data_IF_243820230484
#
_entry.id   IF_243820230484
#
_cell.length_a   1.000
_cell.length_b   1.000
_cell.length_c   1.000
_cell.angle_alpha   90.00
_cell.angle_beta   90.00
_cell.angle_gamma   90.00
#
_symmetry.space_group_name_H-M   'P 1'
#
loop_
_entity.id
_entity.type
_entity.pdbx_description
1 polymer ?
#
# COMPACT_ATOMS: atom_id res chain seq x y z
N UNK A 1 -11.50 -0.72 14.51
CA UNK A 1 -10.51 0.10 13.84
C UNK A 1 -9.24 -0.13 14.59
N UNK A 2 -8.90 -1.68 13.62
CA UNK A 2 -7.63 -2.34 14.30
C UNK A 2 -6.61 -1.72 14.67
N UNK A 3 -5.55 -2.61 15.64
CA UNK A 3 -4.59 -2.14 16.36
C UNK A 3 -3.02 -1.89 15.63
N UNK A 4 -2.93 -0.18 15.69
CA UNK A 4 -2.26 -0.07 14.71
C UNK A 4 -0.77 -0.42 15.26
N UNK A 5 0.04 -1.96 14.45
CA UNK A 5 1.07 -2.41 14.71
C UNK A 5 2.15 -2.12 13.04
N UNK A 6 2.15 -0.66 13.06
CA UNK A 6 3.76 -0.73 11.81
C UNK A 6 4.31 -0.46 12.58
N UNK A 7 5.68 -2.10 12.61
CA UNK A 7 6.70 -1.72 13.10
C UNK A 7 7.95 -0.44 12.90
N UNK A 8 8.61 -0.37 13.84
CA UNK A 8 9.64 0.48 13.58
C UNK A 8 10.59 0.25 12.15
N UNK A 9 11.10 1.08 11.64
CA UNK A 9 11.74 0.54 10.88
C UNK A 9 13.07 0.97 10.34
N UNK A 10 14.18 0.83 10.60
CA UNK A 10 15.60 1.68 10.72
C UNK A 10 15.26 2.76 8.61
N UNK A 11 15.76 3.77 8.99
CA UNK A 11 15.82 4.35 7.60
C UNK A 11 17.22 4.18 6.90
N UNK A 12 18.07 3.56 6.42
CA UNK A 12 18.74 3.25 5.74
C UNK A 12 19.16 4.67 4.66
N UNK A 13 20.42 4.87 4.52
CA UNK A 13 20.81 5.81 3.16
C UNK A 13 20.76 5.69 2.30
N UNK A 14 20.35 6.65 1.51
CA UNK A 14 20.18 6.47 -0.21
C UNK A 14 20.59 5.67 -0.87
N UNK A 15 21.88 5.29 -0.70
CA UNK A 15 22.44 4.00 -1.08
C UNK A 15 22.59 2.74 -0.85
N UNK A 16 22.19 3.11 0.12
CA UNK A 16 21.76 1.45 0.78
C UNK A 16 20.35 0.63 0.23
N UNK A 17 19.44 1.77 -0.25
CA UNK A 17 18.09 1.22 -0.56
C UNK A 17 18.27 0.70 -2.00
N UNK A 18 17.64 -0.88 -1.61
CA UNK A 18 17.13 -1.50 -2.56
C UNK A 18 15.90 -1.33 -3.46
N UNK A 19 16.17 -0.28 -4.74
CA UNK A 19 14.91 0.08 -5.00
C UNK A 19 13.73 -1.12 -5.99
N UNK A 20 15.06 -1.83 -6.31
CA UNK A 20 14.39 -3.02 -7.48
C UNK A 20 13.60 -4.23 -6.44
N UNK A 21 14.20 -4.19 -4.99
CA UNK A 21 13.33 -4.88 -4.71
C UNK A 21 11.70 -5.19 -4.07
N UNK A 22 10.90 -4.03 -4.44
CA UNK A 22 9.64 -3.51 -4.58
C UNK A 22 9.38 -4.20 -5.41
N UNK A 23 9.90 -3.66 -6.51
CA UNK A 23 9.81 -4.51 -8.31
C UNK A 23 9.27 -5.99 -8.08
N UNK A 24 10.62 -6.13 -7.60
CA UNK A 24 10.65 -8.00 -7.36
C UNK A 24 9.83 -8.52 -6.60
N UNK A 25 9.50 -8.03 -5.69
CA UNK A 25 8.03 -8.49 -4.74
C UNK A 25 7.07 -8.76 -5.66
N UNK A 26 6.59 -7.69 -6.23
CA UNK A 26 5.27 -7.56 -7.23
C UNK A 26 5.58 -8.45 -8.27
N UNK A 27 6.04 -8.26 -8.72
CA UNK A 27 6.75 -9.53 -9.94
C UNK A 27 6.46 -11.00 -9.57
N UNK A 28 6.50 -11.48 -8.17
CA UNK A 28 6.32 -13.28 -7.55
C UNK A 28 5.43 -13.18 -6.54
N UNK A 29 4.55 -12.23 -6.51
CA UNK A 29 3.01 -11.87 -5.99
C UNK A 29 2.65 -13.05 -6.91
N UNK A 30 1.11 -13.39 -6.39
CA UNK A 30 0.71 -14.53 -7.11
C UNK A 30 -0.41 -13.66 -7.77
N UNK A 31 -0.85 -13.80 -9.13
CA UNK A 31 -2.11 -12.96 -9.68
C UNK A 31 -1.62 -11.69 -9.96
N UNK A 32 -0.06 -11.11 -9.82
CA UNK A 32 0.38 -9.90 -10.37
C UNK A 32 1.34 -10.57 -12.38
N UNK A 33 0.70 -11.83 -12.82
CA UNK A 33 0.82 -12.06 -14.07
C UNK A 33 -0.70 -11.28 -14.95
N UNK A 34 -1.84 -10.50 -14.12
CA UNK A 34 -2.35 -9.58 -14.84
C UNK A 34 -1.35 -8.49 -15.19
N UNK A 35 -2.01 -8.04 -16.55
CA UNK A 35 -1.13 -6.65 -17.02
C UNK A 35 -1.71 -5.80 -15.94
N UNK A 36 -3.07 -5.38 -15.93
CA UNK A 36 -3.32 -4.40 -15.17
C UNK A 36 -3.00 -3.97 -13.74
N UNK A 37 -2.93 -5.23 -13.24
CA UNK A 37 -2.30 -5.13 -11.54
C UNK A 37 -0.66 -4.59 -11.47
N UNK A 38 0.10 -5.53 -12.28
CA UNK A 38 1.42 -5.53 -12.57
C UNK A 38 1.84 -3.99 -13.23
N UNK A 39 1.26 -3.38 -13.92
CA UNK A 39 1.55 -2.12 -14.57
C UNK A 39 1.70 -1.11 -13.16
N UNK A 40 -0.14 -1.14 -12.69
CA UNK A 40 -0.13 -0.52 -11.25
C UNK A 40 1.41 -0.34 -10.26
N UNK A 41 1.34 -1.52 -10.06
CA UNK A 41 2.24 -2.18 -9.26
C UNK A 41 3.55 -1.64 -9.98
N UNK A 42 3.99 -1.62 -11.31
CA UNK A 42 5.46 -0.74 -11.88
C UNK A 42 5.22 0.72 -11.22
N UNK A 43 4.18 1.24 -11.44
CA UNK A 43 3.78 2.63 -11.14
C UNK A 43 4.26 3.31 -9.60
N UNK A 44 4.27 2.29 -8.86
CA UNK A 44 4.41 2.55 -7.07
C UNK A 44 6.33 2.30 -7.12
N UNK A 45 6.34 1.23 -7.62
CA UNK A 45 8.18 1.20 -7.60
C UNK A 45 8.85 1.78 -8.50
N UNK A 46 8.31 2.66 -9.63
CA UNK A 46 9.07 3.59 -10.14
C UNK A 46 9.09 4.62 -9.68
N UNK A 47 7.93 4.93 -8.79
CA UNK A 47 8.05 6.40 -8.15
C UNK A 47 8.60 6.07 -6.91
N UNK A 48 8.74 5.38 -6.21
CA UNK A 48 9.39 5.21 -4.78
C UNK A 48 10.97 5.70 -4.84
N UNK A 49 11.59 5.36 -5.82
CA UNK A 49 12.88 6.50 -5.99
C UNK A 49 13.07 7.62 -6.08
N UNK A 50 12.00 8.06 -6.95
CA UNK A 50 12.13 9.66 -7.10
C UNK A 50 11.34 10.22 -6.20
N UNK A 51 10.25 9.75 -5.50
CA UNK A 51 10.15 10.40 -4.26
C UNK A 51 10.80 10.11 -3.13
N UNK A 52 11.87 9.77 -3.08
CA UNK A 52 12.79 9.37 -1.57
C UNK A 52 13.89 10.28 -2.28
N UNK A 53 14.23 10.50 -3.02
CA UNK A 53 15.15 11.88 -3.70
C UNK A 53 14.95 12.77 -3.51
N UNK A 54 12.94 13.47 -3.59
CA UNK A 54 12.31 14.78 -3.25
C UNK A 54 12.60 14.46 -1.63
N UNK A 55 12.20 13.62 -0.85
CA UNK A 55 12.68 13.39 0.62
C UNK A 55 13.79 13.81 0.88
N UNK A 56 15.03 13.40 0.40
CA UNK A 56 16.25 13.91 1.12
C UNK A 56 16.23 14.74 0.12
N UNK A 57 16.07 15.98 -0.74
CA UNK A 57 16.21 17.16 -1.06
C UNK A 57 15.40 18.01 0.03
N UNK A 58 14.28 17.38 0.34
CA UNK A 58 13.13 18.57 1.52
C UNK A 58 14.21 18.31 2.53
N UNK A 59 14.88 17.43 3.01
CA UNK A 59 15.92 17.51 3.90
C UNK A 59 16.54 18.47 4.03
N UNK A 60 17.31 18.26 2.99
CA UNK A 60 18.51 19.07 2.77
C UNK A 60 18.01 20.30 2.79
N UNK A 61 17.09 20.67 2.26
CA UNK A 61 16.67 22.47 2.53
C UNK A 61 16.26 22.40 3.87
N UNK A 62 15.35 21.84 4.86
CA UNK A 62 15.00 22.01 5.87
C UNK A 62 16.48 22.45 6.64
N UNK A 63 17.51 22.06 6.66
CA UNK A 63 18.73 22.07 7.58
C UNK A 63 19.43 23.36 6.93
N UNK A 64 19.21 23.62 5.40
CA UNK A 64 19.97 24.86 5.15
C UNK A 64 19.29 25.98 5.62
N UNK A 65 17.85 26.07 5.46
CA UNK A 65 17.05 27.48 6.11
C UNK A 65 16.80 27.34 6.97
N UNK A 66 16.75 26.73 8.24
CA UNK A 66 17.07 25.94 9.14
C UNK A 66 15.25 26.57 9.85
N UNK A 67 14.57 26.25 8.78
CA UNK A 67 12.97 26.80 8.86
C UNK A 67 11.71 25.79 7.87
N UNK A 68 10.90 25.59 8.08
CA UNK A 68 9.47 24.61 7.21
C UNK A 68 9.99 24.70 5.87
N UNK A 69 10.37 24.02 4.52
CA UNK A 69 10.05 25.26 3.61
C UNK A 69 8.84 24.32 2.83
N UNK A 70 7.86 25.26 2.95
CA UNK A 70 6.64 24.95 2.55
C UNK A 70 6.35 24.79 1.55
N UNK A 71 6.82 24.87 0.48
CA UNK A 71 6.58 24.96 -0.88
C UNK A 71 6.79 23.52 -1.15
N UNK A 72 7.87 22.98 -1.28
CA UNK A 72 8.04 22.01 -1.19
C UNK A 72 7.70 20.87 0.09
N UNK A 73 7.52 20.96 1.15
CA UNK A 73 7.08 20.01 2.26
C UNK A 73 5.80 19.75 2.04
N UNK A 74 4.82 20.95 1.13
CA UNK A 74 3.57 20.63 0.61
C UNK A 74 3.69 19.76 -0.47
N UNK A 75 4.37 19.74 -1.88
CA UNK A 75 4.77 19.25 -2.81
C UNK A 75 5.02 17.29 -2.32
N UNK A 76 6.45 17.29 -1.80
CA UNK A 76 6.40 15.72 -0.84
C UNK A 76 5.20 15.61 -0.40
N UNK A 77 4.98 15.84 0.80
CA UNK A 77 3.53 15.47 1.13
C UNK A 77 2.42 15.04 0.46
N UNK A 78 2.12 15.84 -0.62
CA UNK A 78 0.84 15.59 -1.61
C UNK A 78 1.44 14.38 -2.75
N UNK A 79 3.23 13.81 -2.83
CA UNK A 79 2.97 13.11 -3.65
C UNK A 79 3.36 11.55 -2.39
N UNK A 80 3.61 12.21 -1.57
CA UNK A 80 3.37 10.91 -0.35
C UNK A 80 2.36 10.27 -0.37
N UNK A 81 1.10 10.78 -0.32
CA UNK A 81 -0.57 10.78 -0.11
C UNK A 81 -0.69 10.05 -1.22
N UNK A 82 -0.41 10.50 -1.88
CA UNK A 82 -0.71 9.54 -3.53
C UNK A 82 0.11 8.27 -3.86
N UNK A 83 1.54 8.23 -3.44
CA UNK A 83 1.69 7.20 -3.75
C UNK A 83 1.30 6.29 -2.19
N UNK A 84 0.59 6.28 -1.32
CA UNK A 84 -0.07 5.44 -0.15
C UNK A 84 -1.29 5.14 -0.50
N UNK A 85 -1.74 6.23 -1.17
CA UNK A 85 -3.45 5.60 -1.83
C UNK A 85 -3.22 4.93 -2.84
N UNK A 86 -2.35 4.83 -3.65
CA UNK A 86 -2.08 4.20 -4.92
C UNK A 86 -1.50 2.66 -4.60
N UNK A 87 -0.71 2.55 -3.01
CA UNK A 87 -0.56 1.32 -2.94
C UNK A 87 -1.43 0.60 -2.46
N UNK A 88 -2.08 1.34 -1.47
CA UNK A 88 -3.70 0.91 -1.11
C UNK A 88 -4.52 0.00 -1.80
N UNK A 89 -4.99 0.82 -2.75
CA UNK A 89 -5.43 0.36 -4.15
C UNK A 89 -4.90 -0.67 -4.65
N UNK A 90 -4.01 -1.09 -4.97
CA UNK A 90 -3.30 -2.00 -4.98
C UNK A 90 -3.51 -3.71 -4.87
N UNK A 91 -2.89 -3.44 -3.63
CA UNK A 91 -2.59 -4.11 -2.67
C UNK A 91 -4.59 -4.72 -2.38
N UNK A 92 -5.17 -4.01 -2.11
CA UNK A 92 -7.17 -4.00 -1.97
C UNK A 92 -7.39 -5.02 -2.93
N UNK A 93 -7.33 -4.28 -3.78
CA UNK A 93 -7.25 -4.88 -5.45
C UNK A 93 -7.20 -6.48 -5.35
N UNK A 94 -6.02 -7.03 -5.26
CA UNK A 94 -5.05 -7.81 -5.37
C UNK A 94 -6.10 -9.04 -4.56
N UNK A 95 -5.85 -8.40 -3.10
CA UNK A 95 -6.47 -9.50 -1.69
C UNK A 95 -7.87 -9.65 -1.87
N UNK A 96 -9.10 -8.51 -2.64
CA UNK A 96 -10.02 -8.45 -2.87
C UNK A 96 -10.18 -9.90 -3.79
N UNK A 97 -9.70 -9.39 -4.81
CA UNK A 97 -9.28 -11.05 -6.14
C UNK A 97 -8.57 -12.09 -5.02
N UNK A 98 -8.08 -12.31 -4.69
CA UNK A 98 -7.60 -14.00 -3.64
C UNK A 98 -9.22 -14.24 -2.78
N UNK A 99 -9.63 -13.01 -2.16
CA UNK A 99 -10.61 -13.59 -1.36
C UNK A 99 -11.90 -14.40 -2.52
N UNK A 100 -12.63 -13.28 -3.42
CA UNK A 100 -12.75 -13.86 -4.66
C UNK A 100 -12.60 -15.24 -4.90
N UNK A 101 -11.49 -15.09 -5.32
CA UNK A 101 -11.16 -17.04 -5.94
C UNK A 101 -11.15 -18.14 -5.26
N UNK A 102 -10.89 -17.56 -4.10
CA UNK A 102 -10.40 -19.14 -2.43
C UNK A 102 -12.57 -19.26 -1.88
N UNK A 103 -12.85 -18.12 -2.23
CA UNK A 103 -14.07 -18.55 -1.31
C UNK A 103 -15.40 -19.10 -2.94
N UNK A 104 -14.91 -18.56 -4.39
CA UNK A 104 -15.44 -19.28 -5.38
C UNK A 104 -15.15 -20.73 -5.28
N UNK A 105 -13.92 -21.22 -5.01
CA UNK A 105 -13.20 -22.80 -4.81
C UNK A 105 -14.07 -23.79 -4.07
N UNK A 106 -14.18 -23.11 -2.72
CA UNK A 106 -14.96 -23.22 -1.86
C UNK A 106 -16.50 -23.24 -1.52
N UNK A 107 -17.28 -22.52 -2.46
CA UNK A 107 -18.70 -22.94 -2.99
C UNK A 107 -18.67 -23.51 -4.90
N UNK A 108 -17.78 -24.31 -5.09
CA UNK A 108 -17.68 -24.86 -6.60
C UNK A 108 -18.49 -23.62 -7.51
N UNK A 109 -18.11 -22.33 -6.98
CA UNK A 109 -18.72 -21.52 -8.27
C UNK A 109 -17.58 -21.24 -8.90
N UNK A 110 -16.62 -21.44 -9.37
CA UNK A 110 -15.45 -21.09 -10.34
C UNK A 110 -15.78 -20.93 -11.96
N UNK A 111 -16.55 -22.25 -11.88
CA UNK A 111 -16.99 -21.89 -13.61
C UNK A 111 -18.06 -20.67 -14.00
N UNK A 112 -18.24 -20.23 -13.20
CA UNK A 112 -19.12 -18.86 -13.33
C UNK A 112 -18.12 -17.89 -14.25
N UNK A 113 -16.56 -17.95 -13.64
CA UNK A 113 -15.86 -17.14 -14.13
C UNK A 113 -15.57 -17.04 -15.88
N UNK A 114 -15.46 -18.78 -16.30
CA UNK A 114 -15.08 -19.47 -17.85
C UNK A 114 -16.21 -18.91 -18.33
N UNK A 115 -18.03 -19.03 -18.11
CA UNK A 115 -18.87 -18.65 -18.66
C UNK A 115 -19.26 -16.96 -18.42
N UNK A 116 -18.73 -16.41 -18.01
CA UNK A 116 -18.58 -14.73 -18.03
C UNK A 116 -17.13 -14.44 -19.43
N UNK A 117 -16.10 -15.34 -19.26
CA UNK A 117 -15.26 -14.87 -20.11
C UNK A 117 -15.75 -15.25 -21.59
N UNK A 118 -16.21 -16.25 -21.65
CA UNK A 118 -16.58 -16.39 -22.85
C UNK A 118 -18.72 -15.76 -23.50
N UNK A 119 -18.68 -14.95 -22.30
CA UNK A 119 -20.20 -13.83 -22.77
C UNK A 119 -19.32 -12.27 -23.51
N UNK A 120 -18.44 -12.15 -23.07
CA UNK A 120 -17.46 -10.89 -23.27
C UNK A 120 -16.21 -11.15 -23.48
N UNK A 121 -16.22 -12.04 -24.67
CA UNK A 121 -15.23 -12.08 -25.38
C UNK A 121 -13.87 -10.62 -25.59
N UNK A 122 -14.67 -9.75 -25.62
CA UNK A 122 -13.74 -8.21 -26.31
C UNK A 122 -12.64 -8.23 -24.47
N UNK A 123 -13.35 -8.64 -23.28
CA UNK A 123 -13.05 -8.05 -22.04
C UNK A 123 -11.59 -8.60 -21.49
N UNK A 124 -10.15 -8.32 -22.20
CA UNK A 124 -8.87 -8.97 -21.52
C UNK A 124 -9.14 -9.41 -19.54
N UNK A 125 -9.48 -8.40 -19.25
CA UNK A 125 -10.00 -8.37 -17.86
C UNK A 125 -10.43 -9.94 -17.24
N UNK A 126 -11.36 -9.98 -18.10
CA UNK A 126 -12.17 -11.35 -17.66
C UNK A 126 -11.46 -12.74 -18.18
N UNK A 127 -11.02 -12.42 -19.53
CA UNK A 127 -10.07 -13.61 -19.93
C UNK A 127 -9.07 -14.00 -18.51
N UNK A 128 -8.38 -13.30 -18.13
CA UNK A 128 -7.19 -13.18 -16.97
C UNK A 128 -8.09 -13.83 -15.99
N UNK A 129 -8.88 -13.88 -15.71
CA UNK A 129 -10.04 -13.99 -14.18
C UNK A 129 -10.21 -15.00 -14.74
N UNK A 130 -10.82 -15.46 -15.44
CA UNK A 130 -11.34 -17.31 -16.14
C UNK A 130 -9.97 -18.41 -15.87
N UNK A 131 -8.61 -17.86 -16.55
CA UNK A 131 -7.66 -18.51 -16.18
C UNK A 131 -6.92 -18.65 -15.04
N UNK A 132 -7.01 -17.71 -14.41
CA UNK A 132 -6.79 -17.39 -12.51
C UNK A 132 -7.79 -18.56 -12.00
N UNK A 133 -9.19 -18.24 -12.53
CA UNK A 133 -10.00 -19.56 -11.43
C UNK A 133 -9.67 -20.90 -12.22
N UNK A 134 -9.47 -21.30 -13.32
CA UNK A 134 -8.92 -22.08 -13.82
C UNK A 134 -7.96 -23.06 -13.20
N UNK A 135 -6.64 -22.33 -12.71
CA UNK A 135 -6.15 -22.28 -12.35
C UNK A 135 -6.03 -22.65 -10.69
N UNK A 136 -6.78 -22.52 -9.94
CA UNK A 136 -7.30 -22.51 -8.51
C UNK A 136 -7.68 -23.68 -8.67
N UNK A 137 -8.89 -23.74 -9.47
CA UNK A 137 -9.61 -25.27 -9.75
C UNK A 137 -8.92 -26.42 -9.92
N UNK A 138 -7.31 -26.49 -10.47
CA UNK A 138 -6.89 -27.44 -10.85
C UNK A 138 -5.31 -27.85 -9.94
N UNK A 139 -5.13 -26.74 -9.61
CA UNK A 139 -3.97 -26.83 -8.63
C UNK A 139 -3.96 -26.20 -7.13
N UNK A 140 -4.35 -27.12 -6.25
CA UNK A 140 -4.36 -27.13 -4.91
C UNK A 140 -3.19 -26.49 -4.43
N UNK A 141 -1.72 -26.09 -4.89
CA UNK A 141 -0.80 -25.63 -4.63
C UNK A 141 -0.87 -24.12 -4.75
N UNK A 142 -1.05 -24.06 -5.59
CA UNK A 142 -1.44 -22.56 -6.54
C UNK A 142 -2.34 -22.19 -5.13
N UNK A 143 -3.49 -22.55 -4.92
CA UNK A 143 -4.58 -22.49 -3.52
C UNK A 143 -3.83 -21.73 -2.14
N UNK A 144 -2.75 -22.52 -2.26
CA UNK A 144 -2.05 -22.24 -0.83
C UNK A 144 -0.91 -21.30 -0.87
N UNK A 145 -0.22 -21.11 -2.29
CA UNK A 145 0.52 -20.26 -2.26
C UNK A 145 0.01 -18.78 -1.90
N UNK A 146 -1.75 -18.79 -2.65
CA UNK A 146 -2.84 -17.36 -2.72
C UNK A 146 -3.02 -16.95 -1.22
N UNK A 147 -3.11 -17.93 -0.24
CA UNK A 147 -3.23 -17.71 0.95
C UNK A 147 -1.92 -17.13 1.62
N UNK A 148 -0.59 -17.82 1.12
CA UNK A 148 0.63 -17.65 2.07
C UNK A 148 1.33 -16.33 1.91
N UNK A 149 0.98 -15.83 0.18
CA UNK A 149 1.59 -14.17 -0.29
C UNK A 149 0.76 -13.36 0.61
N UNK A 150 -0.99 -13.75 0.78
CA UNK A 150 -1.69 -12.69 1.35
C UNK A 150 -1.24 -12.67 2.76
N UNK A 151 -1.13 -13.47 3.56
CA UNK A 151 -0.20 -13.46 5.07
C UNK A 151 0.74 -13.39 5.07
N UNK A 152 1.75 -13.12 4.14
CA UNK A 152 3.27 -12.65 4.30
C UNK A 152 2.44 -10.58 3.65
N UNK A 153 1.90 -10.44 3.11
CA UNK A 153 1.93 -8.76 2.92
C UNK A 153 0.74 -8.81 3.85
N UNK A 154 -0.24 -9.25 4.85
CA UNK A 154 -0.91 -8.91 5.57
C UNK A 154 -0.99 -7.22 6.58
N UNK A 155 0.53 -7.36 6.79
CA UNK A 155 1.06 -6.52 7.97
C UNK A 155 0.63 -5.10 7.33
N UNK A 156 1.25 -5.36 5.98
CA UNK A 156 1.95 -3.99 4.73
C UNK A 156 0.58 -3.64 4.72
N UNK A 157 -0.53 -4.40 4.07
CA UNK A 157 -1.74 -4.03 3.91
C UNK A 157 -2.43 -3.01 5.17
N UNK A 158 -2.36 -3.67 6.43
CA UNK A 158 -3.00 -2.78 7.70
C UNK A 158 -2.78 -2.19 7.73
N UNK A 159 -1.21 -1.83 7.67
CA UNK A 159 -0.91 -0.63 8.16
C UNK A 159 -1.30 0.54 6.68
N UNK A 160 -0.74 0.10 5.72
CA UNK A 160 -1.37 0.92 4.53
C UNK A 160 -2.68 1.44 5.05
N UNK A 161 -3.76 0.40 4.81
CA UNK A 161 -5.22 0.97 5.18
C UNK A 161 -5.45 1.71 5.61
N UNK A 162 -4.71 1.55 7.47
CA UNK A 162 -4.66 2.07 8.50
C UNK A 162 -4.61 3.82 8.47
N UNK A 163 -3.39 3.78 7.87
CA UNK A 163 -3.06 5.27 7.05
C UNK A 163 -3.68 5.59 5.83
N UNK A 164 -3.85 5.18 5.12
CA UNK A 164 -5.02 5.60 4.09
C UNK A 164 -6.15 6.49 4.79
N UNK A 165 -6.76 5.25 5.54
CA UNK A 165 -8.13 6.07 6.37
C UNK A 165 -7.32 7.31 7.15
N UNK A 166 -6.84 7.46 8.20
CA UNK A 166 -6.29 8.68 8.41
C UNK A 166 -6.37 9.83 7.65
N UNK A 167 -5.31 9.83 6.58
CA UNK A 167 -5.58 10.79 5.36
C UNK A 167 -6.83 11.16 4.74
N UNK A 168 -7.59 10.11 4.66
CA UNK A 168 -8.25 10.11 3.79
C UNK A 168 -9.68 10.92 4.55
N UNK A 169 -9.65 10.98 5.68
CA UNK A 169 -10.76 11.12 7.07
C UNK A 169 -10.88 13.05 7.35
N UNK A 170 -9.11 13.44 7.03
CA UNK A 170 -9.02 14.47 7.02
C UNK A 170 -10.37 15.90 8.69
N UNK A 171 -11.40 14.64 8.79
CA UNK A 171 -12.13 15.00 9.61
C UNK A 171 -12.99 13.78 10.72
N UNK A 172 -13.30 13.39 11.28
CA UNK A 172 -13.83 12.21 12.31
C UNK A 172 -15.69 12.34 11.88
N UNK A 173 -15.95 11.20 10.92
CA UNK A 173 -17.68 10.75 10.29
C UNK A 173 -18.31 10.50 11.87
N UNK A 174 -18.71 11.57 12.60
CA UNK A 174 -19.78 11.35 13.90
C UNK A 174 -19.19 11.91 15.04
N UNK A 175 -18.68 13.05 15.10
CA UNK A 175 -18.83 13.81 16.12
C UNK A 175 -19.65 14.57 16.65
N UNK A 176 -20.48 13.68 17.59
CA UNK A 176 -21.53 14.32 18.98
C UNK A 176 -21.17 14.12 20.18
N UNK A 177 -19.73 13.52 20.21
CA UNK A 177 -19.46 13.30 21.20
C UNK A 177 -17.98 13.31 22.08
N UNK A 178 -17.10 13.35 21.35
CA UNK A 178 -15.77 13.87 21.52
C UNK A 178 -15.24 15.59 21.33
N UNK A 179 -15.29 16.10 22.33
CA UNK A 179 -15.14 17.38 22.21
C UNK A 179 -13.04 17.09 21.87
N UNK A 180 -12.60 16.58 21.00
CA UNK A 180 -11.06 16.76 20.93
C UNK A 180 -11.24 17.77 19.29
N UNK A 181 -10.64 18.82 19.82
CA UNK A 181 -10.63 19.74 18.94
C UNK A 181 -9.73 19.20 17.61
N UNK A 182 -9.93 19.61 16.96
CA UNK A 182 -9.56 19.40 15.65
C UNK A 182 -7.80 19.56 15.26
N UNK A 183 -6.99 18.57 15.79
CA UNK A 183 -5.53 18.70 15.89
C UNK A 183 -5.36 17.86 14.35
N UNK A 184 -4.77 18.93 13.39
CA UNK A 184 -4.12 19.40 12.48
C UNK A 184 -3.71 18.00 11.41
N UNK A 185 -5.12 17.18 11.51
CA UNK A 185 -5.03 15.86 10.68
C UNK A 185 -4.70 15.97 9.02
N UNK A 186 -3.41 16.07 9.00
CA UNK A 186 -3.17 16.15 7.32
C UNK A 186 -1.99 17.11 7.29
N UNK A 187 -1.42 17.97 8.73
CA UNK A 187 -0.41 18.78 8.39
C UNK A 187 0.96 17.24 8.74
N UNK A 188 1.58 16.87 8.05
CA UNK A 188 2.76 16.06 8.29
C UNK A 188 4.12 16.73 8.67
N UNK A 189 4.71 16.38 9.20
CA UNK A 189 6.42 16.91 10.25
C UNK A 189 7.26 16.38 8.84
N UNK A 190 8.47 17.09 8.46
CA UNK A 190 9.38 16.14 8.25
C UNK A 190 10.31 15.65 8.61
N UNK A 191 10.33 14.17 8.34
CA UNK A 191 10.91 13.08 9.73
C UNK A 191 12.47 13.42 9.31
N UNK A 192 13.40 13.55 10.61
CA UNK A 192 14.64 14.49 10.46
C UNK A 192 15.71 13.34 10.17
N UNK A 193 15.36 12.09 9.93
CA UNK A 193 16.03 10.93 9.44
C UNK A 193 16.28 10.70 8.14
N UNK A 194 14.63 10.69 7.68
CA UNK A 194 15.03 10.59 5.71
C UNK A 194 13.88 11.54 5.01
N UNK A 195 13.75 12.44 5.88
CA UNK A 195 12.74 13.87 4.88
C UNK A 195 11.80 13.38 4.54
N UNK A 196 11.07 12.24 4.75
CA UNK A 196 10.09 12.04 4.41
C UNK A 196 8.44 12.33 5.45
N UNK A 197 7.17 12.75 4.78
CA UNK A 197 6.02 13.18 5.81
C UNK A 197 5.87 12.38 6.55
N UNK A 198 6.40 12.82 8.23
CA UNK A 198 5.58 11.57 9.01
C UNK A 198 4.00 11.97 9.55
N UNK A 199 3.13 11.29 9.57
CA UNK A 199 1.42 11.77 9.37
C UNK A 199 1.14 10.88 10.87
N UNK A 200 0.42 11.84 11.15
CA UNK A 200 -0.59 11.49 12.96
C UNK A 200 -1.28 10.10 12.64
N UNK A 201 -1.35 9.08 13.06
CA UNK A 201 -2.09 8.19 13.29
C UNK A 201 -2.66 8.11 14.58
N UNK A 202 -4.15 8.01 14.31
CA UNK A 202 -4.48 8.02 15.99
C UNK A 202 -4.92 6.83 16.53
N UNK A 203 -4.97 5.89 17.36
CA UNK A 203 -5.16 4.63 18.03
C UNK A 203 -6.63 4.72 18.08
N UNK A 204 -6.97 3.48 18.64
CA UNK A 204 -7.96 3.16 19.34
C UNK A 204 -7.58 3.79 20.86
N UNK A 205 -6.83 3.65 21.72
CA UNK A 205 -6.64 3.98 22.43
C UNK A 205 -6.92 5.44 23.29
N UNK A 206 -6.46 6.61 21.86
CA UNK A 206 -6.25 7.27 22.63
C UNK A 206 -4.98 8.06 21.82
N UNK A 207 -4.24 6.97 21.68
CA UNK A 207 -2.89 7.67 21.93
C UNK A 207 -2.32 7.62 19.97
N UNK A 208 -1.03 8.49 20.11
CA UNK A 208 -0.86 9.19 18.42
C UNK A 208 0.92 8.65 18.47
N UNK A 209 0.53 8.17 17.08
CA UNK A 209 1.49 7.54 16.66
C UNK A 209 2.14 8.52 15.28
N UNK A 210 3.21 8.32 14.70
CA UNK A 210 3.38 8.56 13.35
C UNK A 210 4.18 7.42 12.46
N UNK A 211 3.48 7.62 11.71
CA UNK A 211 3.57 6.54 10.35
C UNK A 211 3.80 7.50 9.36
N UNK A 212 5.04 7.46 8.32
CA UNK A 212 5.51 7.83 6.86
C UNK A 212 5.34 7.11 5.72
N UNK A 213 5.51 6.89 4.49
CA UNK A 213 5.49 6.48 3.40
C UNK A 213 6.94 5.85 3.67
N UNK A 214 8.43 5.73 4.09
CA UNK A 214 9.16 5.24 3.88
C UNK A 214 9.23 4.12 4.66
N UNK A 215 8.44 3.93 6.43
CA UNK A 215 7.92 3.08 6.53
C UNK A 215 7.30 2.09 5.56
N UNK A 216 6.59 2.17 5.02
CA UNK A 216 5.79 1.31 4.22
C UNK A 216 6.22 1.04 2.78
N UNK A 217 7.57 1.95 2.33
CA UNK A 217 8.36 1.49 1.30
C UNK A 217 9.49 0.33 1.49
N UNK A 218 10.06 0.01 2.94
CA UNK A 218 11.11 -0.58 3.76
C UNK A 218 9.87 -1.59 4.36
N UNK A 219 8.76 -1.63 4.57
CA UNK A 219 8.08 -2.74 4.82
C UNK A 219 7.84 -3.49 3.48
N UNK A 220 7.69 -3.07 2.33
CA UNK A 220 7.46 -3.82 0.90
C UNK A 220 8.76 -4.24 0.65
N UNK A 221 10.11 -3.99 0.84
CA UNK A 221 11.63 -4.19 1.10
C UNK A 221 11.84 -5.50 1.76
N UNK A 222 11.30 -5.57 2.77
CA UNK A 222 11.62 -6.84 3.83
C UNK A 222 10.75 -8.02 3.75
N UNK A 223 9.76 -8.01 2.91
CA UNK A 223 8.66 -9.12 2.68
C UNK A 223 9.75 -10.39 1.76
N UNK A 224 9.32 -11.35 2.73
CA UNK A 224 10.21 -12.71 1.89
C UNK A 224 9.19 -13.27 1.67
N UNK A 225 8.63 -13.29 0.21
CA UNK A 225 8.21 -14.87 -0.26
C UNK A 225 9.02 -15.97 -0.67
#
# INVERSE_FOLDING_TARGET
MTDFNCPYVDYPVIEEIDFDRTYELFQRLALFDDIFLLMQAQDIAVLDPFLTQQEYALLEELLDIERTPTESAMFVSALSRMWIFSLYEVLRTWRQRIRILLDSKSKGTLQRFIDRAEKDSGNTAAYIQAEQAGRVREDVEFANLLEEHKAALEQVYRCTETLRICLAKQEKKGDREMKSIPRRSGYGRINPHCGAIDFEVLERDGSIDYVNRRVLAEMLRAVRL
#
